data_IF_633490314324
#
_entry.id   IF_633490314324
#
_cell.length_a   1.000
_cell.length_b   1.000
_cell.length_c   1.000
_cell.angle_alpha   90.00
_cell.angle_beta   90.00
_cell.angle_gamma   90.00
#
_symmetry.space_group_name_H-M   'P 1'
#
loop_
_entity.id
_entity.type
_entity.pdbx_description
1 polymer ?
#
# COMPACT_ATOMS: atom_id res chain seq x y z
N UNK A 1 47.14 11.00 -26.03
CA UNK A 1 45.61 10.22 -25.05
C UNK A 1 45.01 10.55 -24.19
N UNK A 2 44.28 11.50 -24.47
CA UNK A 2 43.41 12.52 -22.83
C UNK A 2 42.00 11.97 -22.51
N UNK A 3 42.14 10.96 -21.36
CA UNK A 3 40.68 10.49 -21.31
C UNK A 3 39.80 11.50 -20.44
N UNK A 4 38.82 12.70 -21.08
CA UNK A 4 37.96 13.26 -20.82
C UNK A 4 36.94 13.09 -19.85
N UNK A 5 37.22 12.96 -18.89
CA UNK A 5 35.85 12.57 -18.03
C UNK A 5 34.81 13.30 -17.62
N UNK A 6 33.68 12.67 -18.90
CA UNK A 6 32.63 13.38 -18.65
C UNK A 6 31.81 13.55 -17.74
N UNK A 7 31.47 14.72 -17.18
CA UNK A 7 30.70 14.98 -15.72
C UNK A 7 29.30 14.05 -16.70
N UNK A 8 28.78 12.85 -15.78
CA UNK A 8 27.56 12.26 -15.59
C UNK A 8 26.55 13.57 -15.99
N UNK A 9 25.94 14.06 -16.81
CA UNK A 9 24.53 15.40 -17.01
C UNK A 9 23.82 13.74 -16.12
N UNK A 10 23.59 14.04 -14.84
CA UNK A 10 22.43 13.40 -14.04
C UNK A 10 21.18 14.13 -15.05
N UNK A 11 20.81 13.95 -16.19
CA UNK A 11 19.34 13.57 -16.79
C UNK A 11 18.05 12.82 -16.24
N UNK A 12 17.83 14.01 -14.99
CA UNK A 12 16.77 13.97 -14.46
C UNK A 12 15.74 15.17 -15.28
N UNK A 13 14.70 13.85 -16.00
CA UNK A 13 13.71 14.13 -16.62
C UNK A 13 13.47 15.13 -16.73
N UNK A 14 13.80 16.34 -17.07
CA UNK A 14 13.47 18.11 -16.95
C UNK A 14 13.92 18.52 -18.28
N UNK A 15 13.39 18.02 -19.56
CA UNK A 15 13.80 18.61 -21.01
C UNK A 15 12.36 19.86 -20.83
N UNK A 16 11.47 19.59 -20.02
CA UNK A 16 10.41 20.71 -20.02
C UNK A 16 10.03 21.40 -18.60
N UNK A 17 11.19 22.27 -18.35
CA UNK A 17 10.20 23.71 -17.47
C UNK A 17 9.80 22.95 -15.72
N UNK A 18 11.04 23.21 -14.96
CA UNK A 18 10.83 23.89 -13.87
C UNK A 18 9.77 23.02 -13.07
N UNK A 19 10.17 22.33 -12.51
CA UNK A 19 9.49 21.04 -11.55
C UNK A 19 9.99 21.47 -10.25
N UNK A 20 9.22 21.77 -9.38
CA UNK A 20 9.55 21.73 -7.93
C UNK A 20 9.99 20.79 -7.06
N UNK A 21 11.34 20.33 -6.79
CA UNK A 21 11.85 18.86 -5.75
C UNK A 21 10.53 18.13 -5.25
N UNK A 22 9.41 18.94 -4.72
CA UNK A 22 8.14 18.89 -4.01
C UNK A 22 7.37 17.70 -4.94
N UNK A 23 7.61 18.04 -6.54
CA UNK A 23 6.68 17.05 -7.56
C UNK A 23 7.10 15.58 -7.63
N UNK A 24 8.38 15.37 -7.61
CA UNK A 24 9.41 14.24 -7.63
C UNK A 24 8.94 13.30 -6.18
N UNK A 25 8.90 14.60 -5.40
CA UNK A 25 8.55 13.62 -4.12
C UNK A 25 7.20 13.12 -3.79
N UNK A 26 6.43 14.17 -4.60
CA UNK A 26 4.75 13.85 -4.28
C UNK A 26 4.49 12.68 -5.19
N UNK A 27 5.03 12.13 -6.43
CA UNK A 27 5.21 11.44 -7.57
C UNK A 27 5.78 9.89 -6.91
N UNK A 28 6.70 9.70 -6.42
CA UNK A 28 7.27 9.04 -5.27
C UNK A 28 6.38 8.42 -4.59
N UNK A 29 5.81 9.77 -3.24
CA UNK A 29 4.91 8.98 -2.69
C UNK A 29 3.40 8.20 -3.46
N UNK A 30 2.90 8.60 -3.87
CA UNK A 30 1.88 8.01 -4.87
C UNK A 30 1.86 6.98 -5.11
N UNK A 31 2.86 6.48 -6.04
CA UNK A 31 4.08 5.04 -6.43
C UNK A 31 3.73 4.05 -5.29
N UNK A 32 4.62 4.66 -4.63
CA UNK A 32 4.70 3.70 -2.74
C UNK A 32 3.67 3.59 -2.41
N UNK A 33 2.78 4.14 -2.32
CA UNK A 33 1.03 4.14 -1.70
C UNK A 33 0.30 3.24 -2.18
N UNK A 34 0.55 3.34 -3.61
CA UNK A 34 -0.28 2.47 -4.49
C UNK A 34 0.46 0.68 -4.39
N UNK A 35 1.72 1.11 -4.50
CA UNK A 35 2.19 -0.47 -4.04
C UNK A 35 1.96 -1.16 -2.87
N UNK A 36 1.79 -0.26 -1.82
CA UNK A 36 1.15 -0.59 -0.32
C UNK A 36 0.22 -1.24 -0.54
N UNK A 37 -1.10 -0.29 -1.55
CA UNK A 37 -2.55 -0.79 -1.01
C UNK A 37 -2.86 -1.88 -2.16
N UNK A 38 -2.03 -2.17 -3.19
CA UNK A 38 -2.40 -3.28 -3.98
C UNK A 38 -1.46 -4.93 -3.08
N UNK A 39 -0.72 -4.71 -2.32
CA UNK A 39 -0.37 -5.82 -1.56
C UNK A 39 -1.56 -6.02 -0.56
N UNK A 40 -2.00 -5.06 -0.15
CA UNK A 40 -2.93 -4.91 0.79
C UNK A 40 -4.42 -5.97 0.59
N UNK A 41 -4.91 -5.23 -0.06
CA UNK A 41 -5.77 -5.46 -1.43
C UNK A 41 -5.84 -7.00 -2.10
N UNK A 42 -4.49 -7.53 -2.46
CA UNK A 42 -4.24 -9.05 -2.56
C UNK A 42 -4.57 -9.68 -1.62
N UNK A 43 -4.21 -9.45 -0.61
CA UNK A 43 -4.20 -10.22 0.54
C UNK A 43 -5.40 -10.59 1.20
N UNK A 44 -6.53 -8.94 1.13
CA UNK A 44 -7.97 -9.51 1.39
C UNK A 44 -8.67 -10.19 0.43
N UNK A 45 -8.60 -10.00 -0.99
CA UNK A 45 -8.93 -10.97 -2.04
C UNK A 45 -8.87 -12.17 -1.91
N UNK A 46 -7.41 -12.64 -1.73
CA UNK A 46 -7.16 -14.33 -1.41
C UNK A 46 -8.07 -14.43 0.06
N UNK A 47 -8.15 -13.72 0.97
CA UNK A 47 -9.06 -14.05 2.03
C UNK A 47 -10.55 -14.51 1.92
N UNK A 48 -11.06 -13.54 1.40
CA UNK A 48 -12.06 -13.13 1.09
C UNK A 48 -13.12 -14.33 0.17
N UNK A 49 -11.97 -14.24 -0.78
CA UNK A 49 -12.44 -15.64 -1.78
C UNK A 49 -12.12 -17.29 -0.80
N UNK A 50 -11.39 -17.35 0.54
CA UNK A 50 -11.57 -18.24 0.91
C UNK A 50 -13.18 -18.46 1.79
N UNK A 51 -13.40 -17.16 2.10
CA UNK A 51 -13.98 -17.29 3.22
C UNK A 51 -16.00 -17.11 2.76
N UNK A 52 -15.68 -17.13 1.25
CA UNK A 52 -17.07 -16.64 0.54
C UNK A 52 -17.55 -15.08 0.94
N UNK A 53 -16.75 -14.16 1.17
CA UNK A 53 -17.35 -13.25 2.14
C UNK A 53 -17.05 -12.10 0.72
N UNK A 54 -18.61 -12.40 -0.27
CA UNK A 54 -18.45 -11.26 -1.49
C UNK A 54 -18.39 -9.85 -1.45
N UNK A 55 -19.48 -9.51 0.20
CA UNK A 55 -19.45 -8.02 0.46
C UNK A 55 -17.76 -7.27 0.25
N UNK A 56 -16.78 -8.23 0.85
CA UNK A 56 -15.03 -7.72 1.33
C UNK A 56 -14.82 -7.69 -0.19
N UNK A 57 -14.90 -8.75 -0.63
CA UNK A 57 -14.11 -9.01 -2.34
C UNK A 57 -14.77 -7.43 -2.88
N UNK A 58 -15.85 -7.54 -3.02
CA UNK A 58 -16.17 -6.19 -3.83
C UNK A 58 -15.66 -4.82 -3.16
N UNK A 59 -15.68 -4.61 -2.01
CA UNK A 59 -14.75 -3.63 -1.49
C UNK A 59 -13.32 -3.39 -2.40
N UNK A 60 -12.91 -4.30 -2.66
CA UNK A 60 -11.37 -4.04 -3.15
C UNK A 60 -11.36 -3.55 -4.63
N UNK A 61 -12.32 -3.81 -5.74
CA UNK A 61 -12.22 -2.82 -7.04
C UNK A 61 -13.11 -1.61 -6.89
N UNK A 62 -13.61 -1.20 -5.84
CA UNK A 62 -14.11 0.12 -5.43
C UNK A 62 -12.91 0.99 -5.14
N UNK A 63 -12.26 0.28 -4.48
CA UNK A 63 -11.53 1.41 -3.27
C UNK A 63 -10.59 1.42 -4.42
N UNK A 64 -9.99 0.65 -5.61
CA UNK A 64 -9.46 0.49 -6.50
C UNK A 64 -9.86 1.66 -7.58
N UNK A 65 -10.78 1.66 -8.20
CA UNK A 65 -11.55 2.58 -8.24
C UNK A 65 -11.65 3.74 -8.02
N UNK A 66 -11.98 4.23 -7.08
CA UNK A 66 -12.04 4.86 -6.18
C UNK A 66 -10.45 6.20 -6.22
N UNK A 67 -9.19 5.45 -5.97
CA UNK A 67 -8.34 5.62 -5.63
C UNK A 67 -7.42 6.18 -7.24
N UNK A 68 -7.81 5.50 -8.30
CA UNK A 68 -7.66 5.94 -9.60
C UNK A 68 -7.83 7.17 -10.50
N UNK A 69 -9.23 7.28 -9.60
CA UNK A 69 -10.28 8.50 -10.16
C UNK A 69 -9.74 9.59 -9.13
N UNK A 70 -9.43 9.72 -7.76
CA UNK A 70 -8.36 10.58 -7.44
C UNK A 70 -7.37 11.04 -7.84
N UNK A 71 -6.31 10.22 -8.37
CA UNK A 71 -4.78 10.20 -8.91
C UNK A 71 -5.20 10.87 -10.08
N UNK A 72 -6.45 10.57 -10.78
CA UNK A 72 -6.36 11.39 -12.43
C UNK A 72 -6.89 12.96 -12.14
N UNK A 73 -7.85 13.18 -11.10
CA UNK A 73 -8.14 14.50 -10.66
C UNK A 73 -6.78 15.24 -10.40
N UNK A 74 -5.80 14.96 -9.96
CA UNK A 74 -4.83 15.25 -9.06
C UNK A 74 -3.63 15.62 -10.31
N UNK A 75 -3.73 14.72 -11.26
CA UNK A 75 -2.82 14.89 -11.99
C UNK A 75 -3.72 16.25 -13.13
N UNK A 76 -4.85 16.22 -13.59
CA UNK A 76 -5.34 17.26 -13.86
C UNK A 76 -5.34 18.96 -13.74
N UNK A 77 -5.06 18.90 -12.06
CA UNK A 77 -5.12 19.64 -11.35
C UNK A 77 -3.65 20.46 -10.72
N UNK A 78 -3.03 20.33 -11.80
CA UNK A 78 -1.31 20.60 -12.01
C UNK A 78 -0.68 21.71 -11.38
N UNK A 79 -1.50 22.38 -10.50
CA UNK A 79 -1.14 24.05 -10.36
C UNK A 79 -1.38 24.75 -8.87
N UNK A 80 -2.49 23.56 -8.37
CA UNK A 80 -3.22 24.01 -6.91
C UNK A 80 -2.86 23.16 -6.18
N UNK A 81 -2.45 23.43 -4.92
CA UNK A 81 -1.99 22.63 -3.37
C UNK A 81 -2.62 22.12 -2.70
N UNK A 82 -4.20 23.05 -2.87
CA UNK A 82 -4.89 22.25 -2.56
C UNK A 82 -5.97 20.88 -2.48
N UNK A 83 -5.69 20.39 -3.69
CA UNK A 83 -5.61 19.54 -4.48
C UNK A 83 -4.47 18.23 -3.95
N UNK A 84 -3.16 18.81 -3.79
CA UNK A 84 -2.44 17.59 -3.21
C UNK A 84 -2.55 17.57 -1.72
N UNK A 85 -3.06 17.89 -1.17
CA UNK A 85 -3.83 17.67 0.47
C UNK A 85 -5.05 17.18 0.36
N UNK A 86 -6.13 17.19 -0.32
CA UNK A 86 -7.33 16.40 -0.84
C UNK A 86 -6.92 15.19 -1.08
N UNK A 87 -5.85 14.55 -2.02
CA UNK A 87 -5.55 13.29 -2.61
C UNK A 87 -4.68 12.89 -1.04
N UNK A 88 -3.70 13.50 -0.36
CA UNK A 88 -2.98 12.73 0.83
C UNK A 88 -4.19 12.74 1.68
N UNK A 89 -5.13 13.01 2.24
CA UNK A 89 -5.90 13.12 3.15
C UNK A 89 -7.19 11.37 2.74
N UNK A 90 -8.00 11.64 1.25
CA UNK A 90 -8.10 10.99 0.64
C UNK A 90 -7.67 9.66 0.60
N UNK A 91 -6.43 9.50 0.18
CA UNK A 91 -5.53 8.14 -0.02
C UNK A 91 -5.34 7.76 1.27
N UNK A 92 -4.79 8.37 2.16
CA UNK A 92 -4.65 8.17 3.87
C UNK A 92 -5.68 7.31 4.31
N UNK A 93 -6.98 7.63 4.16
CA UNK A 93 -8.26 7.08 4.79
C UNK A 93 -8.94 5.71 3.96
N UNK A 94 -7.97 5.80 2.63
CA UNK A 94 -8.35 4.13 1.84
C UNK A 94 -7.52 3.58 2.49
N UNK A 95 -6.02 4.05 2.65
CA UNK A 95 -4.90 3.25 3.28
C UNK A 95 -5.48 2.35 4.35
N UNK A 96 -5.85 3.42 5.48
CA UNK A 96 -6.13 3.28 6.59
C UNK A 96 -7.32 2.16 6.98
N UNK A 97 -8.76 2.66 6.28
CA UNK A 97 -9.76 1.58 6.30
C UNK A 97 -9.23 0.06 5.36
N UNK A 98 -8.49 0.37 4.28
CA UNK A 98 -7.93 -1.17 3.92
C UNK A 98 -6.75 -2.30 4.74
N UNK A 99 -6.05 -1.08 5.54
CA UNK A 99 -5.46 -1.65 6.53
C UNK A 99 -6.21 -2.54 7.67
N UNK A 100 -6.49 -2.01 8.68
CA UNK A 100 -8.05 -1.78 9.27
C UNK A 100 -8.99 -3.39 9.12
N UNK A 101 -9.18 -3.54 7.59
CA UNK A 101 -9.96 -4.58 7.14
C UNK A 101 -9.11 -5.31 6.73
N UNK A 102 -7.57 -5.65 6.23
CA UNK A 102 -6.41 -6.31 6.28
C UNK A 102 -6.61 -7.27 7.59
N UNK A 103 -6.25 -6.62 8.54
CA UNK A 103 -6.00 -6.99 10.21
C UNK A 103 -6.92 -7.21 10.56
N UNK A 104 -7.83 -7.12 10.42
CA UNK A 104 -9.66 -7.91 10.62
C UNK A 104 -9.76 -9.09 9.77
N UNK A 105 -9.41 -8.77 8.85
CA UNK A 105 -9.72 -10.42 8.22
C UNK A 105 -8.94 -11.34 8.25
N UNK A 106 -7.46 -11.24 8.82
CA UNK A 106 -6.21 -11.94 8.69
C UNK A 106 -6.29 -12.11 10.64
N UNK A 107 -7.63 -12.20 10.92
CA UNK A 107 -7.78 -12.64 12.75
C UNK A 107 -6.95 -11.21 13.53
N UNK A 108 -6.45 -10.34 13.82
CA UNK A 108 -6.39 -9.11 13.83
C UNK A 108 -7.19 -8.40 15.24
N UNK A 109 -6.56 -8.85 16.11
CA UNK A 109 -7.57 -8.20 17.73
C UNK A 109 -6.59 -7.12 18.06
N UNK A 110 -7.36 -6.19 18.75
CA UNK A 110 -6.52 -5.24 19.55
C UNK A 110 -5.81 -5.75 21.13
N UNK A 111 -6.26 -6.99 21.46
CA UNK A 111 -6.15 -7.61 22.50
C UNK A 111 -4.78 -8.13 21.70
N UNK A 112 -4.44 -8.93 20.67
CA UNK A 112 -3.30 -9.62 19.75
C UNK A 112 -2.02 -8.72 19.71
N UNK A 113 -2.36 -7.11 19.72
CA UNK A 113 -2.00 -6.42 19.79
C UNK A 113 -0.98 -5.94 20.83
N UNK A 114 -1.89 -5.84 21.64
CA UNK A 114 -1.15 -5.39 22.89
C UNK A 114 -0.33 -6.81 23.97
N UNK A 115 -0.43 -7.54 23.62
CA UNK A 115 -0.04 -9.37 23.98
C UNK A 115 1.66 -9.07 23.20
N UNK A 116 1.20 -9.10 22.13
CA UNK A 116 2.25 -8.47 20.77
C UNK A 116 3.73 -7.69 20.99
N UNK A 117 2.96 -5.93 21.62
CA UNK A 117 3.72 -5.44 21.90
C UNK A 117 4.34 -5.57 23.59
N UNK A 118 3.38 -6.31 24.64
CA UNK A 118 4.30 -6.30 25.48
C UNK A 118 5.33 -7.86 25.49
N UNK A 119 4.95 -8.38 24.12
CA UNK A 119 6.33 -9.59 24.41
C UNK A 119 7.71 -8.61 23.72
N UNK A 120 7.10 -8.11 22.90
CA UNK A 120 8.57 -7.35 22.25
C UNK A 120 9.26 -6.43 23.37
N UNK A 121 8.26 -5.85 24.13
CA UNK A 121 9.07 -4.31 25.28
C UNK A 121 9.40 -5.56 26.24
N UNK A 122 9.33 -6.93 26.50
CA UNK A 122 9.66 -7.50 27.70
C UNK A 122 11.02 -8.66 26.85
N UNK A 123 11.38 -8.35 25.70
CA UNK A 123 12.96 -9.02 24.84
C UNK A 123 12.39 -10.57 24.59
N UNK A 124 11.15 -11.37 25.17
CA UNK A 124 10.68 -12.70 24.59
C UNK A 124 10.28 -12.83 23.39
N UNK A 125 11.08 -13.44 22.35
CA UNK A 125 10.31 -14.02 21.40
C UNK A 125 9.03 -14.65 21.51
N UNK A 126 8.33 -14.52 20.51
CA UNK A 126 7.11 -14.71 20.21
C UNK A 126 6.85 -16.13 20.46
N UNK A 127 5.97 -16.96 21.05
CA UNK A 127 6.33 -18.20 21.39
C UNK A 127 5.41 -18.45 19.55
N UNK A 128 6.30 -19.56 18.65
CA UNK A 128 5.57 -20.14 17.46
C UNK A 128 4.84 -21.01 17.53
N UNK A 129 3.39 -20.47 17.65
CA UNK A 129 2.20 -21.22 17.72
C UNK A 129 1.71 -20.42 16.68
N UNK A 130 2.39 -20.99 15.43
CA UNK A 130 2.27 -20.60 13.84
C UNK A 130 1.01 -22.11 14.10
N UNK A 131 -0.36 -21.65 13.58
CA UNK A 131 -1.05 -22.96 13.31
C UNK A 131 -0.42 -23.67 11.97
N UNK A 132 -0.33 -24.73 11.70
CA UNK A 132 -0.09 -25.99 11.40
C UNK A 132 -1.55 -26.25 11.17
N UNK A 133 -2.23 -25.68 9.91
CA UNK A 133 -2.94 -26.35 9.04
C UNK A 133 -3.13 -25.38 7.45
N UNK A 134 -2.29 -25.85 6.98
CA UNK A 134 -2.55 -25.41 5.48
C UNK A 134 -1.98 -26.76 5.06
N UNK A 135 -2.54 -28.13 5.28
CA UNK A 135 -2.47 -29.78 4.76
C UNK A 135 -3.08 -29.98 3.36
N UNK A 136 -2.06 -29.53 2.35
CA UNK A 136 -2.66 -29.74 1.29
C UNK A 136 -3.35 -30.92 1.00
N UNK A 137 -4.53 -31.38 0.93
CA UNK A 137 -4.92 -32.92 0.47
C UNK A 137 -5.08 -32.59 -1.19
N UNK A 138 -3.85 -33.24 -2.01
CA UNK A 138 -4.22 -33.66 -3.22
C UNK A 138 -5.58 -34.82 -2.89
N UNK A 139 -6.68 -34.53 -3.61
CA UNK A 139 -7.50 -35.45 -3.85
C UNK A 139 -7.44 -36.76 -4.68
N UNK A 140 -7.16 -37.55 -4.69
CA UNK A 140 -7.32 -38.41 -6.02
C UNK A 140 -8.34 -38.32 -7.00
N UNK A 141 -7.92 -38.37 -8.36
CA UNK A 141 -8.82 -38.68 -9.33
C UNK A 141 -7.51 -38.58 -10.44
#
# INVERSE_FOLDING_TARGET
>A
MRQVSAPRKTGTLGFFGDHNSLDYVFFSAMASSFSVLHTLWSIIASRALVLRQNCVFLFVPAAHLFTSSITMLTQQAHVDVRYKVIYFVSVGVVLYLTALTAFIVSGGTPKNLLTCLGNLRRGTSVPSNAPERLVFHPGPL
#
